data_IF_338588746396
#
_entry.id   IF_338588746396
#
_cell.length_a   1.000
_cell.length_b   1.000
_cell.length_c   1.000
_cell.angle_alpha   90.00
_cell.angle_beta   90.00
_cell.angle_gamma   90.00
#
_symmetry.space_group_name_H-M   'P 1'
#
loop_
_entity.id
_entity.type
_entity.pdbx_description
1 polymer ?
#
# COMPACT_ATOMS: atom_id res chain seq x y z
N UNK A 1 -10.17 0.68 -11.30
CA UNK A 1 -9.21 1.36 -11.82
C UNK A 1 -8.30 2.29 -10.90
N UNK A 2 -7.29 2.69 -10.75
CA UNK A 2 -6.72 3.39 -10.15
C UNK A 2 -6.87 4.96 -10.95
N UNK A 3 -7.50 6.17 -10.07
CA UNK A 3 -7.79 7.33 -10.51
C UNK A 3 -6.24 8.16 -10.79
N UNK A 4 -6.57 9.71 -10.28
CA UNK A 4 -5.71 10.38 -10.19
C UNK A 4 -4.48 9.86 -8.86
N UNK A 5 -3.62 9.98 -8.67
CA UNK A 5 -2.80 10.47 -7.11
C UNK A 5 -3.80 11.02 -6.68
N UNK A 6 -4.02 10.25 -5.49
CA UNK A 6 -4.04 11.78 -4.05
C UNK A 6 -3.34 10.95 -2.94
N UNK A 7 -2.55 10.14 -3.02
CA UNK A 7 -1.73 9.94 -2.45
C UNK A 7 -0.33 8.63 -2.75
N UNK A 8 0.65 9.08 -2.21
CA UNK A 8 2.02 7.95 -3.00
C UNK A 8 2.68 7.70 -2.03
N UNK A 9 3.08 6.20 -1.46
CA UNK A 9 3.89 5.47 -0.55
C UNK A 9 4.39 5.07 -1.79
N UNK A 10 6.17 5.30 -1.18
CA UNK A 10 7.32 4.61 -2.03
C UNK A 10 7.82 3.92 -0.60
N UNK A 11 7.87 2.32 -1.27
CA UNK A 11 8.12 0.79 -0.07
C UNK A 11 8.80 0.15 -0.36
N UNK A 12 10.64 0.14 0.38
CA UNK A 12 11.47 -0.79 0.06
C UNK A 12 11.26 -2.30 0.37
N UNK A 13 10.94 -3.29 -0.34
CA UNK A 13 10.38 -4.84 0.25
C UNK A 13 11.04 -5.76 0.51
N UNK A 14 11.34 -6.31 1.60
CA UNK A 14 12.29 -7.63 1.35
C UNK A 14 11.31 -8.99 1.66
N UNK A 15 12.52 -9.81 0.62
CA UNK A 15 11.90 -11.69 0.54
C UNK A 15 12.59 -12.16 2.36
N UNK A 16 12.83 -11.82 2.87
CA UNK A 16 13.11 -12.54 3.59
C UNK A 16 14.03 -11.73 5.09
N UNK A 17 14.78 -12.08 6.28
CA UNK A 17 15.45 -11.89 7.02
C UNK A 17 16.88 -10.52 6.33
N UNK A 18 16.55 -10.01 6.28
CA UNK A 18 17.46 -8.44 5.59
C UNK A 18 18.33 -7.68 6.78
N UNK A 19 19.80 -6.90 6.98
CA UNK A 19 20.95 -6.79 7.63
C UNK A 19 21.60 -6.16 6.68
N UNK A 20 22.96 -5.32 7.17
CA UNK A 20 24.06 -4.98 6.62
C UNK A 20 25.16 -6.09 5.75
N UNK A 21 24.96 -6.99 5.93
CA UNK A 21 25.66 -8.52 5.16
C UNK A 21 25.72 -7.95 3.23
N UNK A 22 26.94 -7.37 2.81
CA UNK A 22 27.08 -7.06 1.06
C UNK A 22 27.03 -8.60 0.57
N UNK A 23 26.07 -7.94 -0.50
CA UNK A 23 25.30 -9.93 -0.85
C UNK A 23 23.91 -9.86 -0.31
N UNK A 24 23.50 -9.33 0.71
CA UNK A 24 22.10 -10.18 0.91
C UNK A 24 21.38 -9.62 0.26
N UNK A 25 20.47 -11.04 -0.79
CA UNK A 25 19.64 -11.31 -1.79
C UNK A 25 18.42 -10.80 -0.99
N UNK A 26 17.82 -11.26 0.28
CA UNK A 26 16.60 -10.50 1.05
C UNK A 26 16.67 -9.05 1.10
N UNK A 27 17.65 -8.54 0.57
CA UNK A 27 17.33 -6.84 0.43
C UNK A 27 16.73 -6.20 -0.07
N UNK A 28 15.79 -4.57 0.01
CA UNK A 28 15.48 -4.19 -0.87
C UNK A 28 16.28 -3.96 -2.29
N UNK A 29 16.97 -3.55 -1.86
CA UNK A 29 18.61 -2.92 -2.56
C UNK A 29 19.69 -2.82 -1.14
N UNK A 30 20.58 -3.76 -2.16
CA UNK A 30 22.53 -4.31 -1.85
C UNK A 30 22.86 -3.25 -2.49
N UNK A 31 23.85 -2.69 -1.66
CA UNK A 31 24.82 -1.66 -2.03
C UNK A 31 26.01 -1.43 -0.34
N UNK A 32 26.78 -1.04 -0.52
CA UNK A 32 28.16 -1.04 0.56
C UNK A 32 27.87 0.26 1.15
N UNK A 33 27.29 1.55 0.00
CA UNK A 33 27.03 3.13 0.92
C UNK A 33 26.02 3.54 0.15
N UNK A 34 25.13 3.53 1.04
CA UNK A 34 23.39 3.71 0.36
C UNK A 34 24.18 5.67 0.32
N UNK A 35 24.59 6.26 1.09
CA UNK A 35 24.68 7.81 1.06
C UNK A 35 24.75 8.01 -0.44
N UNK A 36 25.46 7.34 -1.22
CA UNK A 36 25.87 7.60 -2.67
C UNK A 36 24.56 7.74 -3.32
N UNK A 37 23.72 7.26 -2.67
CA UNK A 37 22.71 6.67 -3.75
C UNK A 37 21.52 8.11 -3.95
N UNK A 38 20.86 8.14 -5.14
CA UNK A 38 19.86 8.93 -5.07
C UNK A 38 18.56 8.35 -5.93
N UNK A 39 17.71 8.72 -5.27
CA UNK A 39 16.37 7.62 -6.04
C UNK A 39 15.49 8.75 -6.14
N UNK A 40 14.76 8.70 -7.64
CA UNK A 40 14.23 9.48 -8.54
C UNK A 40 12.50 8.67 -8.94
N UNK A 41 11.51 8.97 -8.90
CA UNK A 41 10.53 8.52 -9.05
C UNK A 41 9.64 9.12 -10.17
N UNK A 42 9.23 9.00 -11.30
CA UNK A 42 9.06 9.95 -12.41
C UNK A 42 7.45 8.72 -12.77
N UNK A 43 6.31 9.57 -13.03
CA UNK A 43 4.99 9.74 -13.52
C UNK A 43 4.83 9.33 -14.66
N UNK A 44 3.97 8.23 -15.57
CA UNK A 44 3.54 8.11 -16.76
C UNK A 44 4.20 8.72 -17.84
N UNK A 45 3.41 10.17 -17.85
CA UNK A 45 3.32 11.17 -18.82
C UNK A 45 4.57 12.18 -18.42
N UNK A 46 5.62 11.11 -17.50
CA UNK A 46 7.20 12.22 -17.91
C UNK A 46 7.63 12.88 -17.18
N UNK A 47 6.39 13.59 -15.81
CA UNK A 47 6.98 14.95 -15.36
C UNK A 47 5.52 15.39 -14.29
N UNK A 48 6.46 15.43 -13.23
CA UNK A 48 7.23 16.01 -12.98
C UNK A 48 8.53 14.79 -11.92
N UNK A 49 9.61 14.99 -12.26
CA UNK A 49 10.64 13.93 -11.56
C UNK A 49 10.75 14.14 -10.12
N UNK A 50 11.03 13.62 -9.07
CA UNK A 50 10.91 13.69 -7.85
C UNK A 50 11.60 12.94 -7.19
N UNK A 51 12.79 13.85 -6.65
CA UNK A 51 14.07 13.06 -6.24
C UNK A 51 13.77 12.83 -3.91
N UNK A 52 12.95 11.68 -4.27
CA UNK A 52 12.02 11.23 -2.60
C UNK A 52 13.50 10.83 -2.01
N UNK A 53 14.55 10.15 -2.03
CA UNK A 53 15.62 10.51 -1.04
C UNK A 53 16.96 10.42 -1.91
N UNK A 54 17.74 11.59 -1.77
CA UNK A 54 18.89 11.83 -1.75
C UNK A 54 20.07 11.99 -1.44
N UNK A 55 20.99 10.71 -1.51
CA UNK A 55 22.21 10.85 -0.58
C UNK A 55 21.90 11.01 0.98
N UNK A 56 21.15 9.84 1.25
CA UNK A 56 21.15 9.80 2.68
C UNK A 56 21.33 8.43 3.37
N UNK A 57 21.88 7.98 4.64
CA UNK A 57 22.04 6.90 5.20
C UNK A 57 23.56 7.42 5.46
N UNK A 58 24.69 7.88 4.35
CA UNK A 58 25.64 7.14 4.71
C UNK A 58 26.86 6.38 4.41
N UNK A 59 27.36 5.83 5.37
CA UNK A 59 27.93 4.72 5.42
C UNK A 59 27.42 3.37 5.91
N UNK A 60 26.07 3.16 5.50
CA UNK A 60 25.46 2.52 5.69
C UNK A 60 25.59 1.36 4.56
N UNK A 61 25.27 0.05 4.99
CA UNK A 61 25.00 -0.90 3.80
C UNK A 61 23.56 -1.32 4.32
N UNK A 62 23.23 -1.85 2.55
CA UNK A 62 22.14 -2.17 2.10
C UNK A 62 20.42 -1.28 2.48
N UNK A 63 19.57 -1.37 1.67
CA UNK A 63 18.35 -0.90 2.04
C UNK A 63 17.18 -2.19 2.30
N UNK A 64 16.82 -2.50 4.02
CA UNK A 64 15.95 -3.22 3.96
C UNK A 64 14.31 -3.10 4.07
N UNK A 65 13.16 -3.17 4.48
CA UNK A 65 11.88 -2.73 4.84
C UNK A 65 12.06 -1.60 5.50
N UNK A 66 11.40 -0.48 4.42
CA UNK A 66 11.36 0.54 4.41
C UNK A 66 10.41 1.43 3.53
N UNK A 67 9.44 2.36 4.05
CA UNK A 67 8.45 3.31 4.16
C UNK A 67 8.28 4.56 3.61
N UNK A 68 8.88 5.03 2.47
CA UNK A 68 8.81 6.57 2.84
C UNK A 68 6.94 7.16 1.99
N UNK A 69 6.89 8.54 2.75
CA UNK A 69 5.53 8.79 3.26
C UNK A 69 5.35 9.48 3.88
N UNK A 70 5.00 10.97 2.98
CA UNK A 70 4.34 12.48 4.00
C UNK A 70 4.09 12.58 4.74
N UNK A 71 2.84 12.09 4.63
CA UNK A 71 1.50 12.06 5.30
C UNK A 71 1.36 11.52 6.71
N UNK A 72 1.99 10.35 6.69
CA UNK A 72 2.44 9.51 8.21
C UNK A 72 3.05 10.38 9.35
N UNK A 73 3.55 11.26 9.33
CA UNK A 73 4.08 12.21 10.22
C UNK A 73 5.41 11.53 10.84
N UNK A 74 5.95 10.48 9.89
CA UNK A 74 7.15 9.86 10.02
C UNK A 74 9.11 11.09 10.11
N UNK A 75 9.68 10.59 11.02
CA UNK A 75 11.09 11.08 10.62
C UNK A 75 11.25 11.68 9.48
N UNK A 76 11.80 12.67 9.02
CA UNK A 76 12.66 13.00 7.81
C UNK A 76 13.54 11.61 7.55
N UNK A 77 14.07 11.75 6.37
CA UNK A 77 14.84 10.67 5.91
C UNK A 77 16.19 10.71 5.96
N UNK A 78 16.39 12.27 6.21
CA UNK A 78 17.23 13.36 6.40
C UNK A 78 17.98 12.96 8.06
N UNK A 79 17.35 12.73 8.88
CA UNK A 79 17.85 12.16 9.91
C UNK A 79 18.37 10.86 10.04
N UNK A 80 18.43 9.94 8.95
CA UNK A 80 19.03 8.75 8.91
C UNK A 80 20.36 9.30 8.84
N UNK A 81 21.49 8.75 10.15
CA UNK A 81 22.31 8.92 10.81
C UNK A 81 23.94 8.03 10.34
N UNK A 82 24.42 8.69 9.67
CA UNK A 82 26.04 8.00 9.27
C UNK A 82 26.10 7.09 10.34
N UNK A 83 26.22 5.56 9.98
CA UNK A 83 26.52 4.39 10.57
C UNK A 83 26.80 3.25 9.85
N UNK A 84 28.12 2.72 9.42
CA UNK A 84 29.00 2.04 9.22
C UNK A 84 28.73 0.21 9.60
N UNK A 85 27.97 -0.73 8.85
CA UNK A 85 27.56 -1.69 9.22
C UNK A 85 26.17 -1.69 9.53
N UNK A 86 25.27 -0.91 9.25
CA UNK A 86 23.39 -0.61 9.65
C UNK A 86 22.85 -0.55 8.18
N UNK A 87 21.70 -1.51 8.35
CA UNK A 87 20.74 -0.94 7.15
C UNK A 87 19.58 0.23 7.31
N UNK A 88 19.56 0.25 6.45
CA UNK A 88 18.12 1.39 6.26
C UNK A 88 16.94 0.59 6.51
N UNK A 89 16.25 0.68 7.53
CA UNK A 89 15.19 0.48 7.53
C UNK A 89 14.02 0.67 8.86
N UNK A 90 12.66 1.09 8.70
CA UNK A 90 11.88 1.59 9.21
C UNK A 90 11.12 2.75 8.34
N UNK A 91 10.33 3.46 8.64
CA UNK A 91 9.37 4.67 7.99
C UNK A 91 10.30 5.90 8.06
N UNK A 92 10.06 6.53 6.84
CA UNK A 92 10.17 7.90 7.00
C UNK A 92 9.78 8.58 6.39
N UNK A 93 9.59 10.11 6.78
CA UNK A 93 9.42 11.31 5.12
C UNK A 93 10.16 11.33 4.14
N UNK A 94 9.80 11.58 2.75
CA UNK A 94 10.75 12.04 1.67
C UNK A 94 11.54 13.48 2.18
N UNK A 95 12.64 14.02 1.31
CA UNK A 95 12.84 15.15 1.51
C UNK A 95 12.10 15.49 1.20
N UNK A 96 12.71 17.26 2.60
CA UNK A 96 11.81 17.53 2.31
C UNK A 96 11.49 18.89 1.59
N UNK A 97 12.13 19.03 0.43
CA UNK A 97 12.33 19.70 -0.96
C UNK A 97 11.87 19.00 -2.10
N UNK A 98 11.89 17.99 -1.82
CA UNK A 98 11.03 17.13 -2.92
C UNK A 98 10.22 15.65 -2.62
N UNK A 99 9.22 16.22 -1.85
CA UNK A 99 8.33 15.48 -1.24
C UNK A 99 7.27 14.21 -1.86
N UNK A 100 6.67 13.11 -1.95
CA UNK A 100 5.78 12.16 -2.87
C UNK A 100 4.95 12.92 -3.70
N UNK A 101 3.80 13.91 -2.18
CA UNK A 101 2.88 15.08 -2.76
C UNK A 101 2.78 15.81 -3.74
N UNK A 102 4.32 15.82 -4.34
CA UNK A 102 4.86 16.42 -5.60
C UNK A 102 3.60 15.46 -6.80
N UNK A 103 3.71 14.30 -6.30
CA UNK A 103 2.96 13.85 -7.87
C UNK A 103 1.31 13.37 -7.70
N UNK A 104 0.74 14.25 -6.92
CA UNK A 104 -0.64 14.36 -5.97
C UNK A 104 -1.25 14.84 -7.42
N UNK A 105 -2.22 14.67 -8.04
CA UNK A 105 -2.79 15.21 -9.70
C UNK A 105 -2.15 14.15 -10.46
N UNK A 106 -1.29 13.19 -10.30
CA UNK A 106 -0.77 12.87 -11.66
C UNK A 106 -1.56 11.67 -12.03
N UNK A 107 -1.64 11.16 -13.03
CA UNK A 107 -2.25 9.75 -13.31
C UNK A 107 -1.95 8.74 -13.09
N UNK A 108 -2.41 7.65 -12.05
CA UNK A 108 -1.67 6.29 -11.19
C UNK A 108 -1.69 5.69 -12.68
N UNK A 109 -2.01 5.59 -14.16
CA UNK A 109 -2.19 4.54 -14.25
C UNK A 109 -0.82 4.56 -15.63
N UNK A 110 -0.23 3.81 -15.55
CA UNK A 110 0.61 3.37 -16.63
C UNK A 110 2.21 2.77 -16.64
N UNK A 111 3.26 3.25 -16.89
CA UNK A 111 4.59 2.98 -16.43
C UNK A 111 5.44 4.19 -15.75
N UNK A 112 5.09 3.77 -14.64
CA UNK A 112 6.43 4.45 -13.43
C UNK A 112 7.59 4.00 -13.72
N UNK A 113 8.60 5.49 -13.57
CA UNK A 113 9.90 4.48 -13.72
C UNK A 113 10.63 5.30 -12.47
N UNK A 114 11.21 4.08 -11.70
CA UNK A 114 11.82 4.67 -10.42
C UNK A 114 13.32 4.48 -11.47
N UNK A 115 14.43 6.01 -11.18
CA UNK A 115 15.39 5.88 -11.55
C UNK A 115 16.40 5.85 -10.10
N UNK A 116 17.44 5.05 -10.00
CA UNK A 116 18.47 4.84 -9.19
C UNK A 116 19.72 4.99 -9.43
N UNK A 117 20.19 6.23 -8.94
CA UNK A 117 22.08 6.26 -9.74
C UNK A 117 23.01 6.63 -8.39
N UNK A 118 23.81 5.68 -8.19
CA UNK A 118 24.88 5.41 -7.71
C UNK A 118 25.86 7.08 -8.04
N UNK A 119 25.99 8.02 -6.88
CA UNK A 119 26.93 9.12 -7.44
C UNK A 119 28.24 9.55 -6.20
N UNK A 120 29.04 8.06 -6.47
CA UNK A 120 30.52 8.16 -6.19
C UNK A 120 30.61 6.78 -6.97
N UNK A 121 32.23 6.47 -7.36
CA UNK A 121 33.06 5.78 -8.26
C UNK A 121 33.15 4.35 -8.20
N UNK A 122 33.08 4.13 -6.46
CA UNK A 122 34.01 2.53 -5.81
C UNK A 122 32.87 1.87 -5.64
N UNK A 123 31.45 2.18 -4.98
CA UNK A 123 30.61 0.95 -4.60
C UNK A 123 29.66 0.58 -5.81
N UNK A 124 28.87 -0.42 -5.68
CA UNK A 124 28.34 -1.10 -6.80
C UNK A 124 27.30 -1.85 -5.63
N UNK A 125 26.20 -2.11 -6.50
CA UNK A 125 25.29 -3.13 -5.67
C UNK A 125 23.85 -2.83 -7.01
N UNK A 126 22.82 -3.39 -6.32
CA UNK A 126 21.45 -3.98 -7.12
C UNK A 126 20.59 -3.53 -6.38
N UNK A 127 19.55 -2.80 -6.73
CA UNK A 127 18.03 -2.47 -6.41
C UNK A 127 16.73 -3.90 -6.64
N UNK A 128 16.67 -4.38 -6.01
CA UNK A 128 15.89 -6.11 -6.14
C UNK A 128 14.28 -5.77 -6.02
N UNK A 129 13.92 -5.14 -4.94
CA UNK A 129 12.29 -5.25 -4.68
C UNK A 129 11.89 -3.58 -4.39
N UNK A 130 10.84 -3.01 -4.66
CA UNK A 130 9.94 -2.26 -4.84
C UNK A 130 8.44 -1.79 -4.52
N UNK A 131 7.37 -1.22 -3.55
CA UNK A 131 6.06 -1.48 -4.37
C UNK A 131 6.11 0.09 -4.22
N UNK A 132 4.77 0.73 -5.15
CA UNK A 132 4.51 2.15 -5.06
C UNK A 132 2.87 1.47 -5.06
N UNK A 133 2.77 2.25 -3.63
CA UNK A 133 1.12 2.25 -2.91
C UNK A 133 0.31 3.17 -2.81
N UNK A 134 -0.86 3.12 -4.17
CA UNK A 134 -1.47 4.59 -4.40
C UNK A 134 -2.73 4.44 -3.91
N UNK A 135 -3.20 5.58 -2.79
CA UNK A 135 -4.43 5.96 -2.45
C UNK A 135 -4.55 5.31 -1.03
N UNK A 136 -3.63 5.14 -0.42
CA UNK A 136 -3.67 3.80 0.64
C UNK A 136 -4.86 4.54 1.54
N UNK A 137 -5.39 5.68 1.90
CA UNK A 137 -5.97 6.51 2.55
C UNK A 137 -7.49 6.78 2.40
N UNK A 138 -7.59 6.59 0.84
CA UNK A 138 -9.02 6.42 0.80
C UNK A 138 -9.73 5.76 -0.58
N UNK A 139 -10.05 5.03 -0.30
CA UNK A 139 -11.10 4.30 -1.33
C UNK A 139 -12.48 5.30 -1.36
N UNK A 140 -12.51 6.13 -2.59
CA UNK A 140 -13.47 7.16 -2.17
C UNK A 140 -15.34 6.09 -2.41
N UNK A 141 -15.82 6.02 -1.84
CA UNK A 141 -17.27 5.68 -1.55
C UNK A 141 -17.67 6.02 -2.28
N UNK A 142 -18.27 5.92 -3.60
CA UNK A 142 -18.53 6.75 -4.71
C UNK A 142 -20.15 7.12 -3.70
N UNK A 143 -20.19 8.87 -3.64
CA UNK A 143 -21.31 9.24 -3.13
C UNK A 143 -21.99 8.96 -4.27
N UNK A 144 -23.59 8.63 -3.65
CA UNK A 144 -24.58 8.13 -4.40
C UNK A 144 -24.96 9.29 -4.53
N UNK A 145 -25.04 9.57 -6.64
CA UNK A 145 -25.61 11.05 -7.19
C UNK A 145 -27.01 10.93 -7.00
N UNK A 146 -27.74 11.50 -6.04
CA UNK A 146 -29.00 11.61 -6.09
C UNK A 146 -29.30 11.84 -7.38
N UNK A 147 -30.13 10.52 -8.16
CA UNK A 147 -30.59 10.29 -9.46
C UNK A 147 -32.21 11.16 -9.01
N UNK A 148 -32.38 12.04 -9.98
CA UNK A 148 -33.79 12.73 -9.18
C UNK A 148 -34.62 11.42 -9.38
N UNK A 149 -35.65 11.02 -8.53
CA UNK A 149 -36.56 10.64 -8.49
C UNK A 149 -37.64 11.11 -9.47
N UNK A 150 -38.02 10.28 -10.26
CA UNK A 150 -39.42 11.10 -11.45
C UNK A 150 -40.36 11.36 -10.54
N UNK A 151 -40.68 12.70 -10.76
CA UNK A 151 -41.63 13.05 -9.79
C UNK A 151 -43.13 12.44 -10.21
N UNK A 152 -43.99 11.78 -8.96
CA UNK A 152 -45.14 10.52 -9.92
C UNK A 152 -46.22 11.67 -10.16
N UNK A 153 -46.60 11.89 -11.75
CA UNK A 153 -47.31 12.60 -12.61
C UNK A 153 -48.49 12.06 -12.32
N UNK A 154 -49.85 12.38 -11.92
CA UNK A 154 -50.99 11.48 -11.48
C UNK A 154 -51.92 11.47 -12.89
N UNK A 155 -51.32 10.84 -13.61
CA UNK A 155 -51.91 10.50 -15.51
C UNK A 155 -52.07 9.21 -15.37
N UNK A 156 -52.93 8.25 -15.24
CA UNK A 156 -53.01 6.99 -15.27
C UNK A 156 -52.64 6.31 -16.81
N UNK A 157 -51.90 5.72 -16.66
CA UNK A 157 -51.46 5.07 -17.96
C UNK A 157 -52.47 3.80 -18.31
N UNK A 158 -53.07 4.26 -19.26
CA UNK A 158 -54.32 2.98 -19.61
C UNK A 158 -53.24 1.81 -20.63
N UNK A 159 -52.92 0.75 -20.17
CA UNK A 159 -52.21 -0.55 -21.14
C UNK A 159 -52.80 -2.15 -20.21
N UNK A 160 -53.40 -2.71 -20.11
CA UNK A 160 -53.79 -3.81 -19.38
C UNK A 160 -53.12 -5.17 -20.40
N UNK A 161 -51.74 -5.25 -19.85
CA UNK A 161 -51.35 -6.85 -20.32
C UNK A 161 -51.53 -7.91 -19.55
N UNK A 162 -52.60 -8.67 -20.31
CA UNK A 162 -52.56 -9.47 -19.72
C UNK A 162 -51.77 -11.11 -19.58
N UNK A 163 -51.07 -11.29 -18.73
CA UNK A 163 -50.05 -12.58 -18.93
C UNK A 163 -50.02 -13.12 -17.45
N UNK A 164 -50.65 -14.08 -17.11
CA UNK A 164 -50.74 -14.83 -15.60
C UNK A 164 -49.08 -14.95 -15.15
N UNK A 165 -48.67 -14.72 -14.23
CA UNK A 165 -47.60 -15.31 -13.46
C UNK A 165 -47.91 -16.57 -12.84
N UNK A 166 -46.72 -17.48 -13.01
CA UNK A 166 -46.57 -18.12 -12.36
C UNK A 166 -46.40 -18.51 -11.24
N UNK A 167 -47.06 -19.32 -9.88
CA UNK A 167 -47.34 -19.08 -8.90
C UNK A 167 -45.59 -19.73 -8.05
N UNK A 168 -44.96 -18.56 -7.50
CA UNK A 168 -43.97 -18.68 -6.47
C UNK A 168 -44.31 -19.55 -5.47
N UNK A 169 -44.02 -21.32 -5.42
CA UNK A 169 -44.34 -21.53 -4.05
C UNK A 169 -43.48 -21.58 -2.71
N UNK A 170 -43.96 -20.58 -1.93
CA UNK A 170 -42.72 -20.69 -0.56
C UNK A 170 -42.99 -21.98 0.18
N UNK A 171 -41.61 -22.83 0.84
CA UNK A 171 -41.49 -23.18 1.25
C UNK A 171 -41.63 -22.85 2.95
N UNK A 172 -42.28 -23.03 4.04
CA UNK A 172 -42.95 -22.64 5.45
C UNK A 172 -41.68 -23.10 6.02
N UNK A 173 -41.11 -22.12 6.79
CA UNK A 173 -39.99 -22.35 8.09
C UNK A 173 -40.69 -22.47 9.00
N UNK A 174 -40.83 -24.20 9.66
CA UNK A 174 -40.83 -24.48 10.89
C UNK A 174 -40.25 -24.27 12.10
N UNK A 175 -40.59 -23.25 12.54
CA UNK A 175 -39.35 -23.19 13.89
C UNK A 175 -39.35 -23.57 15.03
N UNK A 176 -39.17 -25.17 14.80
CA UNK A 176 -39.06 -26.16 16.00
C UNK A 176 -37.66 -26.14 17.42
N UNK A 177 -38.37 -25.32 18.36
CA UNK A 177 -37.39 -25.12 19.64
C UNK A 177 -36.93 -27.01 19.93
N UNK A 178 -36.00 -27.23 20.31
CA UNK A 178 -35.02 -28.10 20.74
C UNK A 178 -33.84 -27.65 21.90
N UNK A 179 -33.94 -27.37 22.77
CA UNK A 179 -33.63 -27.43 24.02
C UNK A 179 -32.62 -28.35 23.85
N UNK A 180 -31.39 -28.63 24.15
CA UNK A 180 -30.90 -30.05 24.68
C UNK A 180 -29.11 -29.74 25.21
N UNK A 181 -29.08 -29.84 26.12
CA UNK A 181 -27.78 -29.94 27.36
C UNK A 181 -26.22 -29.96 26.94
N UNK A 182 -25.55 -28.75 27.31
CA UNK A 182 -24.01 -29.07 27.34
C UNK A 182 -23.99 -30.53 27.90
N UNK A 183 -22.71 -30.64 27.04
CA UNK A 183 -21.76 -32.05 28.39
C UNK A 183 -20.34 -31.08 28.57
N UNK A 184 -20.28 -31.97 29.60
CA UNK A 184 -18.95 -31.94 30.54
C UNK A 184 -17.95 -32.36 30.05
N UNK A 185 -17.09 -31.70 29.70
CA UNK A 185 -15.65 -32.33 29.72
C UNK A 185 -14.45 -32.35 30.71
N UNK A 186 -14.28 -33.28 31.54
CA UNK A 186 -13.09 -33.47 32.58
C UNK A 186 -12.07 -35.04 32.66
N UNK A 187 -10.95 -35.67 32.53
CA UNK A 187 -9.94 -34.86 33.02
C UNK A 187 -8.92 -34.14 31.98
N UNK A 188 -7.49 -34.37 32.02
CA UNK A 188 -6.58 -34.28 33.45
C UNK A 188 -5.18 -33.70 33.33
N UNK A 189 -4.19 -33.55 34.05
CA UNK A 189 -3.37 -33.05 34.04
C UNK A 189 -1.96 -34.12 34.68
N UNK A 190 -0.95 -34.44 33.99
CA UNK A 190 -0.01 -35.17 35.23
C UNK A 190 1.03 -34.63 35.86
N UNK A 191 1.12 -35.38 37.02
CA UNK A 191 1.49 -34.76 38.19
C UNK A 191 3.52 -34.26 37.47
N UNK A 192 3.97 -33.47 38.39
CA UNK A 192 5.15 -33.69 38.53
C UNK A 192 5.95 -34.24 39.58
N UNK A 193 6.85 -34.80 39.51
CA UNK A 193 8.01 -35.52 40.31
C UNK A 193 8.95 -34.80 40.54
#
# INVERSE_FOLDING_TARGET
MAGTVTDLNFRFETAGFCDAAVGNVNSALDHTYIGDLTFRLTPPDGAPTVAFQARRGGERDNICLSTLDDEGGFPNISTLTDVNGSPQSGNFSPEITDPLSRLDGENANGTWTLNVSDNAGVDTGFMRRFSLLFNNGSCGTPTPTNTPTATPTSQPTATPTNTPTATPTHPTATRRIQRRRRPHHSYNTPTAT
#
